data_IF_855674859326
#
_entry.id   IF_855674859326
#
_cell.length_a   1.000
_cell.length_b   1.000
_cell.length_c   1.000
_cell.angle_alpha   90.00
_cell.angle_beta   90.00
_cell.angle_gamma   90.00
#
_symmetry.space_group_name_H-M   'P 1'
#
loop_
_entity.id
_entity.type
_entity.pdbx_description
1 polymer ?
#
# COMPACT_ATOMS: atom_id res chain seq x y z
N UNK A 1 38.28 -43.60 -1.54
CA UNK A 1 39.15 -42.50 -1.45
C UNK A 1 39.07 -41.84 -3.20
N UNK A 2 38.38 -41.19 -3.38
CA UNK A 2 39.01 -40.60 -4.75
C UNK A 2 38.31 -38.53 -4.57
N UNK A 3 39.33 -38.05 -4.45
CA UNK A 3 39.10 -36.35 -4.36
C UNK A 3 39.31 -35.89 -5.45
N UNK A 4 38.95 -34.66 -5.44
CA UNK A 4 39.09 -33.45 -6.27
C UNK A 4 37.57 -33.40 -7.47
N UNK A 5 36.28 -32.28 -7.19
CA UNK A 5 37.36 -30.82 -7.02
C UNK A 5 37.22 -30.20 -8.26
N UNK A 6 35.65 -30.17 -8.69
CA UNK A 6 35.45 -29.04 -9.82
C UNK A 6 35.08 -27.85 -8.84
N UNK A 7 35.89 -26.79 -9.39
CA UNK A 7 35.46 -25.84 -9.11
C UNK A 7 34.80 -25.28 -10.71
N UNK A 8 33.70 -24.83 -10.61
CA UNK A 8 33.07 -23.51 -12.18
C UNK A 8 32.63 -23.61 -11.82
N UNK A 9 31.59 -22.06 -11.87
CA UNK A 9 30.64 -21.20 -11.97
C UNK A 9 29.30 -21.17 -11.69
N UNK A 10 28.56 -20.84 -10.24
CA UNK A 10 27.30 -20.10 -10.78
C UNK A 10 26.73 -19.14 -9.68
N UNK A 11 27.27 -17.90 -10.44
CA UNK A 11 27.17 -16.55 -10.12
C UNK A 11 26.38 -16.39 -9.07
N UNK A 12 26.53 -15.64 -8.03
CA UNK A 12 25.91 -15.00 -7.38
C UNK A 12 24.94 -13.96 -7.67
N UNK A 13 24.51 -14.17 -8.90
CA UNK A 13 23.16 -13.36 -9.40
C UNK A 13 21.85 -13.87 -9.01
N UNK A 14 21.48 -13.05 -8.00
CA UNK A 14 19.86 -13.33 -7.45
C UNK A 14 19.42 -14.01 -8.72
N UNK A 15 18.20 -15.12 -8.44
CA UNK A 15 17.67 -15.99 -9.56
C UNK A 15 16.61 -15.07 -10.37
N UNK A 16 16.69 -14.50 -11.79
CA UNK A 16 16.08 -13.66 -12.40
C UNK A 16 14.63 -13.45 -11.80
N UNK A 17 14.46 -12.37 -11.21
CA UNK A 17 12.90 -12.95 -10.13
C UNK A 17 12.47 -12.17 -11.61
N UNK A 18 10.78 -13.02 -11.67
CA UNK A 18 9.84 -12.82 -11.97
C UNK A 18 9.39 -11.39 -12.52
N UNK A 19 9.83 -10.82 -14.03
CA UNK A 19 9.71 -9.22 -14.00
C UNK A 19 7.98 -9.20 -13.80
N UNK A 20 7.57 -8.48 -12.77
CA UNK A 20 6.40 -8.08 -12.02
C UNK A 20 5.91 -7.01 -13.30
N UNK A 21 4.88 -7.48 -13.79
CA UNK A 21 4.03 -6.89 -14.49
C UNK A 21 3.30 -5.31 -13.83
N UNK A 22 3.83 -4.09 -14.31
CA UNK A 22 2.99 -2.76 -13.74
C UNK A 22 1.47 -3.02 -13.51
N UNK A 23 0.79 -3.46 -14.92
CA UNK A 23 -0.73 -3.19 -14.50
C UNK A 23 -1.16 -4.16 -13.76
N UNK A 24 -0.61 -5.50 -13.78
CA UNK A 24 -1.15 -5.80 -12.64
C UNK A 24 -0.72 -5.50 -10.88
N UNK A 25 0.17 -4.77 -10.97
CA UNK A 25 0.62 -4.58 -9.69
C UNK A 25 -0.19 -2.95 -9.33
N UNK A 26 -0.34 -1.72 -10.18
CA UNK A 26 -1.37 -1.04 -10.70
C UNK A 26 -3.36 -0.71 -10.52
N UNK A 27 -3.19 -2.66 -11.18
CA UNK A 27 -4.28 -3.33 -10.99
C UNK A 27 -5.18 -3.78 -9.42
N UNK A 28 -3.81 -4.40 -8.75
CA UNK A 28 -4.39 -4.28 -7.12
C UNK A 28 -4.26 -2.96 -6.66
N UNK A 29 -3.31 -2.46 -6.65
CA UNK A 29 -3.43 -0.81 -5.81
C UNK A 29 -4.62 -0.23 -6.36
N UNK A 30 -5.78 -0.26 -6.82
CA UNK A 30 -6.36 0.32 -7.64
C UNK A 30 -7.92 -0.81 -7.22
N UNK A 31 -7.90 -1.53 -6.82
CA UNK A 31 -8.98 -2.59 -6.17
C UNK A 31 -8.79 -2.30 -4.40
N UNK A 32 -8.01 -1.73 -3.88
CA UNK A 32 -7.47 -2.10 -2.46
C UNK A 32 -7.92 -0.56 -2.21
N UNK A 33 -7.94 0.59 -3.57
CA UNK A 33 -8.26 1.92 -2.92
C UNK A 33 -9.79 2.00 -3.25
N UNK A 34 -10.22 1.48 -4.12
CA UNK A 34 -11.69 0.87 -4.42
C UNK A 34 -12.20 0.60 -3.39
N UNK A 35 -11.82 -0.66 -2.55
CA UNK A 35 -12.27 -1.18 -1.63
C UNK A 35 -12.21 -0.41 -0.06
N UNK A 36 -11.77 0.84 -0.25
CA UNK A 36 -11.39 1.61 0.70
C UNK A 36 -12.23 2.70 0.46
N UNK A 37 -12.49 3.33 -0.73
CA UNK A 37 -13.68 4.41 -1.08
C UNK A 37 -15.08 3.73 -0.85
N UNK A 38 -15.26 2.46 -0.90
CA UNK A 38 -17.11 1.75 -0.35
C UNK A 38 -16.87 1.78 0.83
N UNK A 39 -15.64 1.70 1.34
CA UNK A 39 -16.15 1.59 2.73
C UNK A 39 -16.69 2.93 3.57
N UNK A 40 -16.34 4.01 3.25
CA UNK A 40 -16.20 5.20 3.54
C UNK A 40 -17.58 5.93 3.61
N UNK A 41 -18.28 5.72 4.92
CA UNK A 41 -19.41 6.63 5.13
C UNK A 41 -19.48 7.99 4.52
N UNK A 42 -21.06 8.30 3.95
CA UNK A 42 -20.92 9.80 3.55
C UNK A 42 -20.16 10.95 4.31
N UNK A 43 -19.08 11.30 3.95
CA UNK A 43 -17.94 12.38 5.25
C UNK A 43 -17.21 13.18 3.90
N UNK A 44 -16.94 13.87 4.41
CA UNK A 44 -15.75 15.02 4.28
C UNK A 44 -14.44 14.00 4.02
N UNK A 45 -14.18 13.17 4.36
CA UNK A 45 -12.64 12.17 4.29
C UNK A 45 -13.00 11.45 2.72
N UNK A 46 -14.00 11.09 2.53
CA UNK A 46 -14.14 10.11 1.39
C UNK A 46 -13.94 11.21 0.00
N UNK A 47 -13.60 12.28 0.14
CA UNK A 47 -13.26 12.58 -1.15
C UNK A 47 -12.19 12.66 -1.46
N UNK A 48 -11.33 12.48 -0.37
CA UNK A 48 -9.49 12.10 -0.68
C UNK A 48 -9.48 11.10 -1.11
N UNK A 49 -10.29 10.12 -0.84
CA UNK A 49 -10.19 8.90 -1.01
C UNK A 49 -10.44 8.76 -3.25
N UNK A 50 -11.76 9.20 -3.03
CA UNK A 50 -12.34 9.53 -4.43
C UNK A 50 -11.06 9.78 -5.55
N UNK A 51 -10.33 10.90 -4.78
CA UNK A 51 -9.37 11.91 -5.67
C UNK A 51 -8.22 10.85 -6.07
N UNK A 52 -7.71 9.64 -4.96
CA UNK A 52 -6.70 8.70 -5.03
C UNK A 52 -6.90 7.66 -6.30
N UNK A 53 -8.12 7.10 -6.26
CA UNK A 53 -9.33 5.98 -6.35
C UNK A 53 -8.82 6.56 -8.06
N UNK A 54 -9.55 8.25 -8.69
CA UNK A 54 -9.32 8.63 -9.99
C UNK A 54 -7.77 9.21 -10.36
N UNK A 55 -7.28 8.83 -9.59
CA UNK A 55 -5.21 9.07 -10.00
C UNK A 55 -5.11 7.51 -10.23
N UNK A 56 -5.61 6.64 -9.75
CA UNK A 56 -4.88 5.33 -10.22
C UNK A 56 -6.09 4.73 -11.39
N UNK A 57 -7.33 5.26 -11.83
CA UNK A 57 -7.61 4.66 -12.99
C UNK A 57 -7.26 5.15 -14.03
N UNK A 58 -6.59 6.69 -13.78
CA UNK A 58 -5.84 6.75 -14.71
C UNK A 58 -4.92 6.19 -15.63
N UNK A 59 -4.61 5.46 -14.91
CA UNK A 59 -3.30 4.27 -15.11
C UNK A 59 -3.82 3.41 -16.53
N UNK A 60 -3.19 3.26 -17.20
CA UNK A 60 -3.43 2.58 -17.77
C UNK A 60 -3.20 0.94 -17.72
N UNK A 61 -4.48 -0.13 -17.96
CA UNK A 61 -4.24 -1.58 -17.51
C UNK A 61 -4.78 -2.00 -16.14
N UNK A 62 -4.74 -0.68 -15.02
CA UNK A 62 -5.67 -0.77 -14.15
C UNK A 62 -6.90 -1.61 -13.83
N UNK A 63 -7.21 -2.51 -13.38
CA UNK A 63 -8.32 -2.72 -13.16
C UNK A 63 -8.79 -3.54 -11.77
N UNK A 64 -9.76 -3.13 -10.73
CA UNK A 64 -10.02 -2.98 -9.92
C UNK A 64 -11.71 -3.70 -9.66
N UNK A 65 -11.92 -4.86 -9.15
CA UNK A 65 -13.09 -5.11 -8.21
C UNK A 65 -13.23 -5.02 -6.89
N UNK A 66 -13.61 -4.28 -6.24
CA UNK A 66 -13.47 -4.54 -4.83
C UNK A 66 -14.84 -4.78 -4.35
N UNK A 67 -14.15 -5.89 -3.12
CA UNK A 67 -15.75 -6.19 -2.43
C UNK A 67 -16.58 -5.55 -1.94
N UNK A 68 -17.98 -5.53 -2.11
CA UNK A 68 -18.58 -4.87 -1.37
C UNK A 68 -18.76 -4.72 0.13
N UNK A 69 -18.25 -3.76 0.87
CA UNK A 69 -18.36 -3.28 2.17
C UNK A 69 -19.87 -2.78 2.67
N UNK A 70 -20.36 -2.93 3.75
CA UNK A 70 -21.60 -2.17 4.71
C UNK A 70 -20.30 -0.67 5.03
N UNK A 71 -20.67 0.47 4.28
CA UNK A 71 -19.97 1.30 5.46
C UNK A 71 -20.09 2.22 6.14
N UNK A 72 -19.12 1.94 7.17
CA UNK A 72 -18.60 2.53 8.59
C UNK A 72 -17.62 3.58 8.99
N UNK A 73 -17.51 3.94 9.28
CA UNK A 73 -15.74 4.25 9.73
C UNK A 73 -14.55 3.67 10.39
N UNK A 74 -15.14 2.36 10.94
CA UNK A 74 -14.13 1.05 11.18
C UNK A 74 -13.98 0.43 10.02
N UNK A 75 -14.99 0.39 8.78
CA UNK A 75 -14.74 -0.34 7.90
C UNK A 75 -13.56 0.48 6.92
N UNK A 76 -14.07 1.87 6.77
CA UNK A 76 -13.12 2.56 6.12
C UNK A 76 -11.66 1.85 6.64
N UNK A 77 -11.31 2.95 7.95
CA UNK A 77 -10.36 2.66 8.81
C UNK A 77 -9.31 1.41 8.43
N UNK A 78 -9.78 -0.41 8.79
CA UNK A 78 -9.66 -1.32 8.53
C UNK A 78 -9.19 -1.64 7.18
N UNK A 79 -10.03 -1.02 5.70
CA UNK A 79 -9.64 -0.91 4.37
C UNK A 79 -8.67 -0.30 3.68
N UNK A 80 -8.23 1.47 4.74
CA UNK A 80 -7.22 1.92 4.16
C UNK A 80 -6.20 1.10 5.21
N UNK A 81 -6.13 1.28 6.16
CA UNK A 81 -5.01 0.49 6.71
C UNK A 81 -4.58 -0.96 5.47
N UNK A 82 -5.24 -1.54 4.96
CA UNK A 82 -5.12 -2.83 4.01
C UNK A 82 -4.28 -2.10 2.60
N UNK A 83 -4.87 -0.94 2.46
CA UNK A 83 -4.42 -0.16 1.15
C UNK A 83 -2.87 0.68 1.23
N UNK A 84 -2.90 0.78 2.72
CA UNK A 84 -1.33 1.18 2.90
C UNK A 84 -0.29 0.11 2.84
N UNK A 85 -0.71 -0.55 3.31
CA UNK A 85 0.05 -2.26 3.41
C UNK A 85 0.20 -2.95 1.97
N UNK A 86 -0.48 -2.87 1.26
CA UNK A 86 -0.20 -2.76 -0.28
C UNK A 86 0.61 -2.03 -0.95
N UNK A 87 0.09 -0.40 -0.90
CA UNK A 87 1.33 0.38 -1.55
C UNK A 87 2.40 0.30 -0.49
N UNK A 88 3.06 -0.53 -0.04
CA UNK A 88 3.94 -0.31 1.08
C UNK A 88 4.61 -1.33 0.35
N UNK A 89 3.94 -2.61 0.04
CA UNK A 89 4.79 -3.70 -0.37
C UNK A 89 4.93 -3.00 -2.27
N UNK A 90 4.35 -2.83 -2.23
CA UNK A 90 4.58 -2.55 -4.09
C UNK A 90 5.57 -1.43 -3.89
N UNK A 91 6.38 -0.68 -3.59
CA UNK A 91 7.53 0.05 -3.43
C UNK A 91 8.75 -0.72 -4.00
N UNK A 92 8.83 -2.16 -3.42
CA UNK A 92 9.73 -3.25 -4.32
C UNK A 92 9.64 -3.79 -5.78
N UNK A 93 8.22 -3.51 -6.42
CA UNK A 93 7.78 -4.02 -7.43
C UNK A 93 7.85 -3.20 -8.92
N UNK A 94 7.95 -2.17 -7.82
CA UNK A 94 7.77 -0.68 -9.33
C UNK A 94 9.42 -0.23 -9.26
N UNK A 95 10.10 -0.39 -10.13
CA UNK A 95 11.37 0.01 -10.28
C UNK A 95 11.59 1.75 -10.95
N UNK A 96 10.85 1.68 -11.77
CA UNK A 96 10.85 3.20 -11.95
C UNK A 96 10.41 4.79 -11.36
N UNK A 97 10.62 5.47 -11.63
CA UNK A 97 10.88 6.70 -11.16
C UNK A 97 9.44 7.31 -10.41
N UNK A 98 8.80 7.55 -11.29
CA UNK A 98 7.33 8.05 -11.86
C UNK A 98 6.35 6.94 -11.41
N UNK A 99 6.66 5.99 -11.14
CA UNK A 99 5.98 4.80 -10.21
C UNK A 99 6.24 4.95 -8.55
N UNK A 100 7.96 4.94 -8.05
CA UNK A 100 7.89 5.76 -6.64
C UNK A 100 7.40 6.87 -6.02
N UNK A 101 7.36 7.82 -7.10
CA UNK A 101 6.96 9.01 -6.62
C UNK A 101 5.28 9.25 -6.62
N UNK A 102 4.78 8.12 -7.41
CA UNK A 102 3.06 7.89 -7.07
C UNK A 102 3.12 6.73 -6.28
N UNK A 103 3.78 6.00 -5.91
CA UNK A 103 3.55 4.98 -4.70
C UNK A 103 3.58 5.74 -3.41
N UNK A 104 4.60 6.69 -3.01
CA UNK A 104 4.96 7.47 -2.15
C UNK A 104 3.78 8.78 -1.68
N UNK A 105 3.27 8.90 -2.83
CA UNK A 105 1.71 10.21 -2.91
C UNK A 105 0.76 8.83 -2.74
N UNK A 106 0.54 8.02 -2.90
CA UNK A 106 -0.47 7.14 -2.64
C UNK A 106 -0.11 6.68 -1.11
N UNK A 107 0.71 6.32 -0.31
CA UNK A 107 1.41 6.03 0.98
C UNK A 107 0.63 7.39 1.63
N UNK A 108 1.45 8.48 1.41
CA UNK A 108 1.65 9.45 2.43
C UNK A 108 0.06 10.15 2.30
N UNK A 109 -0.85 9.89 1.57
CA UNK A 109 -2.69 9.93 1.32
C UNK A 109 -3.36 9.17 2.23
N UNK A 110 -2.82 8.13 1.98
CA UNK A 110 -3.64 6.72 3.24
C UNK A 110 -3.50 6.78 4.16
N UNK A 111 -2.01 7.32 4.77
CA UNK A 111 -1.32 7.58 6.35
C UNK A 111 -2.41 8.24 6.42
N UNK A 112 -2.39 9.39 6.09
CA UNK A 112 -3.14 10.79 6.43
C UNK A 112 -4.38 10.04 7.06
N UNK A 113 -5.12 9.64 5.90
CA UNK A 113 -6.40 8.83 6.18
C UNK A 113 -6.73 8.09 6.99
N UNK A 114 -6.08 7.18 7.05
CA UNK A 114 -5.78 6.32 8.54
C UNK A 114 -5.62 6.93 9.80
N UNK A 115 -4.75 8.29 9.80
CA UNK A 115 -4.95 9.01 11.36
C UNK A 115 -6.01 9.56 11.26
N UNK A 116 -6.62 10.44 10.11
CA UNK A 116 -8.14 10.93 10.60
C UNK A 116 -9.21 10.26 10.87
N UNK A 117 -9.18 9.11 10.55
CA UNK A 117 -9.90 8.04 10.97
C UNK A 117 -9.88 7.60 11.95
N UNK A 118 -8.67 7.40 13.14
CA UNK A 118 -8.25 7.08 14.30
C UNK A 118 -9.02 7.95 14.60
N UNK A 119 -8.84 9.44 14.76
CA UNK A 119 -9.39 10.38 15.65
C UNK A 119 -10.68 11.15 15.67
N UNK A 120 -11.22 10.38 14.17
CA UNK A 120 -13.06 10.33 14.48
C UNK A 120 -13.48 9.21 15.08
N UNK A 121 -12.81 8.16 15.51
CA UNK A 121 -13.27 7.47 16.04
C UNK A 121 -12.87 7.26 17.84
N UNK A 122 -12.27 8.06 17.68
CA UNK A 122 -11.71 8.40 19.17
C UNK A 122 -10.41 7.46 19.66
N UNK A 123 -9.79 6.58 18.88
CA UNK A 123 -8.56 5.78 18.77
C UNK A 123 -7.59 6.82 19.06
N UNK A 124 -7.20 6.23 20.18
CA UNK A 124 -5.46 6.66 21.02
C UNK A 124 -4.66 6.87 19.59
N UNK A 125 -3.73 7.69 19.70
CA UNK A 125 -2.61 7.89 18.16
C UNK A 125 -1.73 6.50 18.44
N UNK A 126 -0.96 6.13 16.82
CA UNK A 126 -0.22 5.12 17.30
C UNK A 126 0.99 5.73 18.53
N UNK A 127 1.06 4.43 19.50
CA UNK A 127 2.16 5.06 20.23
C UNK A 127 3.77 5.28 20.02
N UNK A 128 4.24 6.29 19.90
CA UNK A 128 5.28 6.76 19.28
C UNK A 128 6.69 5.87 20.11
N UNK A 129 6.51 4.77 20.52
CA UNK A 129 7.36 4.27 21.14
C UNK A 129 8.25 3.35 20.01
N UNK A 130 9.16 4.47 19.44
CA UNK A 130 10.67 4.12 19.23
C UNK A 130 11.32 3.57 20.40
N UNK A 131 11.86 2.15 20.27
CA UNK A 131 12.48 1.87 21.50
C UNK A 131 13.87 3.27 21.28
N UNK A 132 13.29 3.58 23.17
CA UNK A 132 14.67 5.08 23.16
C UNK A 132 13.78 6.14 23.99
N UNK A 133 12.69 6.14 23.35
CA UNK A 133 12.04 7.55 23.91
C UNK A 133 11.07 7.49 24.81
N UNK A 134 12.24 8.04 26.10
CA UNK A 134 11.58 8.06 27.33
C UNK A 134 10.48 9.81 27.56
N UNK A 135 9.41 8.94 27.53
CA UNK A 135 7.97 10.33 27.79
C UNK A 135 8.52 10.52 29.25
N UNK A 136 8.94 11.72 28.91
CA UNK A 136 9.18 13.23 29.85
C UNK A 136 7.27 13.85 30.13
N UNK A 137 7.02 13.55 31.37
CA UNK A 137 5.55 14.48 31.76
C UNK A 137 5.45 15.38 31.59
#
# INVERSE_FOLDING_TARGET
MLGAGALLLVGCGPPDEPEVDAATVWGEQLRVSQAALEAYPPNALRSAADSRVKQLESLAGATGTAPTATPSLEAALNAERRALQAHVAAVGELSDRASRELLATLIAGTAEAVSALRAELDEPPIVDSFPGQRNRP
#
